data_IF_039607945824
#
_entry.id   IF_039607945824
#
_cell.length_a   1.000
_cell.length_b   1.000
_cell.length_c   1.000
_cell.angle_alpha   90.00
_cell.angle_beta   90.00
_cell.angle_gamma   90.00
#
_symmetry.space_group_name_H-M   'P 1'
#
loop_
_entity.id
_entity.type
_entity.pdbx_description
1 polymer ?
#
# COMPACT_ATOMS: atom_id res chain seq x y z
N UNK A 1 -12.00 -14.38 -10.49
CA UNK A 1 -11.48 -13.41 -9.85
C UNK A 1 -10.36 -13.73 -8.96
N UNK A 2 -9.37 -12.89 -9.06
CA UNK A 2 -7.81 -13.42 -8.32
C UNK A 2 -7.54 -12.17 -7.50
N UNK A 3 -6.42 -12.55 -6.58
CA UNK A 3 -5.88 -11.74 -5.02
C UNK A 3 -4.26 -11.81 -5.62
N UNK A 4 -4.24 -10.35 -5.94
CA UNK A 4 -2.66 -10.28 -5.98
C UNK A 4 -2.41 -9.69 -4.73
N UNK A 5 -0.77 -10.63 -4.08
CA UNK A 5 -0.83 -9.96 -3.13
C UNK A 5 0.50 -8.77 -3.08
N UNK A 6 1.02 -8.76 -4.67
CA UNK A 6 2.19 -7.56 -5.03
C UNK A 6 2.01 -7.14 -6.28
N UNK A 7 1.01 -6.20 -5.97
CA UNK A 7 0.43 -5.24 -7.05
C UNK A 7 1.57 -4.35 -7.61
N UNK A 8 1.45 -4.21 -8.94
CA UNK A 8 2.26 -3.04 -9.48
C UNK A 8 2.02 -1.73 -8.76
N UNK A 9 3.48 -1.29 -8.41
CA UNK A 9 3.24 -0.14 -7.89
C UNK A 9 4.30 1.29 -8.78
N UNK A 10 4.21 1.42 -9.91
CA UNK A 10 4.25 2.36 -10.59
C UNK A 10 3.43 3.35 -11.08
N UNK A 11 3.39 4.64 -11.58
CA UNK A 11 2.76 5.80 -11.59
C UNK A 11 1.06 5.07 -12.47
N UNK A 12 1.64 3.48 -13.18
CA UNK A 12 0.47 3.43 -14.29
C UNK A 12 -0.42 2.23 -13.91
N UNK A 13 0.44 1.69 -12.72
CA UNK A 13 -0.21 0.24 -11.94
C UNK A 13 -1.79 0.82 -11.16
N UNK A 14 -2.85 -0.04 -11.27
CA UNK A 14 -4.28 -0.04 -10.70
C UNK A 14 -4.23 0.54 -9.08
N UNK A 15 -3.09 0.13 -8.26
CA UNK A 15 -3.42 0.54 -6.56
C UNK A 15 -2.64 2.08 -6.64
N UNK A 16 -1.41 2.45 -7.14
CA UNK A 16 -1.53 4.00 -7.32
C UNK A 16 -3.09 4.92 -7.99
N UNK A 17 -3.24 4.09 -8.85
CA UNK A 17 -4.22 5.01 -9.35
C UNK A 17 -5.34 5.01 -8.51
N UNK A 18 -5.66 3.96 -8.30
CA UNK A 18 -7.09 3.74 -7.37
C UNK A 18 -6.70 4.74 -5.92
N UNK A 19 -5.72 4.69 -5.33
CA UNK A 19 -5.34 5.87 -3.96
C UNK A 19 -5.73 7.25 -4.36
N UNK A 20 -4.98 7.39 -5.42
CA UNK A 20 -5.51 8.91 -6.20
C UNK A 20 -6.40 9.14 -6.07
N UNK A 21 -7.40 8.51 -6.63
CA UNK A 21 -9.18 9.04 -7.07
C UNK A 21 -9.52 8.61 -4.99
N UNK A 22 -8.78 8.06 -4.13
CA UNK A 22 -9.19 7.99 -2.98
C UNK A 22 -8.64 9.40 -2.38
N UNK A 23 -8.27 10.17 -3.37
CA UNK A 23 -7.23 11.88 -2.54
C UNK A 23 -6.25 11.50 -1.63
N UNK A 24 -5.04 9.96 -1.96
CA UNK A 24 -4.10 9.85 -1.07
C UNK A 24 -3.11 9.84 -2.24
N UNK A 25 -2.13 10.83 -2.18
CA UNK A 25 -0.75 10.85 -3.04
C UNK A 25 0.01 9.62 -2.81
N UNK A 26 0.97 9.26 -3.89
CA UNK A 26 1.82 8.27 -4.03
C UNK A 26 2.64 8.50 -2.56
N UNK A 27 3.76 9.31 -2.03
CA UNK A 27 4.15 9.11 -0.94
C UNK A 27 3.62 8.55 0.05
N UNK A 28 2.09 9.07 0.45
CA UNK A 28 1.32 9.06 1.41
C UNK A 28 0.91 7.61 1.52
N UNK A 29 0.34 7.26 0.17
CA UNK A 29 0.30 5.67 -0.04
C UNK A 29 1.35 5.07 0.69
N UNK A 30 2.57 5.17 0.08
CA UNK A 30 4.05 4.40 0.76
C UNK A 30 4.03 4.13 1.96
N UNK A 31 3.74 5.91 2.92
CA UNK A 31 4.12 5.69 4.33
C UNK A 31 3.21 4.96 4.77
N UNK A 32 2.15 5.00 4.65
CA UNK A 32 0.94 4.12 4.84
C UNK A 32 0.95 2.42 4.99
N UNK A 33 1.70 2.29 4.23
CA UNK A 33 2.00 0.90 3.71
C UNK A 33 3.49 0.35 4.25
N UNK A 34 4.03 1.11 4.81
CA UNK A 34 5.83 1.05 5.93
C UNK A 34 5.12 0.97 7.08
N UNK A 35 4.21 2.02 7.83
CA UNK A 35 3.12 2.27 8.48
C UNK A 35 3.02 0.90 9.39
N UNK A 36 1.79 0.13 8.30
CA UNK A 36 1.26 -1.34 8.64
C UNK A 36 2.53 -2.41 8.72
N UNK A 37 3.17 -2.21 8.08
CA UNK A 37 4.35 -3.01 8.13
C UNK A 37 4.66 -3.42 9.07
N UNK A 38 5.21 -1.96 9.69
CA UNK A 38 5.91 -1.89 11.29
C UNK A 38 5.15 -2.17 12.13
N UNK A 39 3.75 -1.99 12.39
CA UNK A 39 2.89 -2.32 13.08
C UNK A 39 2.48 -3.77 12.80
N UNK A 40 2.50 -4.71 11.81
CA UNK A 40 2.44 -5.96 11.89
C UNK A 40 3.29 -6.75 12.39
N UNK A 41 4.50 -6.12 12.08
CA UNK A 41 5.94 -6.88 12.84
C UNK A 41 6.05 -6.76 14.52
N UNK A 42 5.31 -5.54 15.05
CA UNK A 42 5.26 -5.05 16.89
C UNK A 42 4.08 -6.47 17.15
N UNK A 43 3.83 -6.59 16.70
CA UNK A 43 2.37 -7.53 16.64
C UNK A 43 2.63 -9.07 16.49
N UNK A 44 3.95 -9.61 15.79
CA UNK A 44 4.26 -10.49 16.05
C UNK A 44 5.78 -11.01 16.46
N UNK A 45 6.46 -9.75 17.33
CA UNK A 45 7.31 -10.18 18.33
C UNK A 45 6.58 -9.82 19.84
N UNK A 46 5.51 -10.22 20.41
CA UNK A 46 5.09 -10.53 21.16
C UNK A 46 4.26 -12.17 21.25
#
# INVERSE_FOLDING_TARGET
LEVNTMPGMTANSLVPKAARVAGISFPELVERLVGWALAGQERRGR
#
